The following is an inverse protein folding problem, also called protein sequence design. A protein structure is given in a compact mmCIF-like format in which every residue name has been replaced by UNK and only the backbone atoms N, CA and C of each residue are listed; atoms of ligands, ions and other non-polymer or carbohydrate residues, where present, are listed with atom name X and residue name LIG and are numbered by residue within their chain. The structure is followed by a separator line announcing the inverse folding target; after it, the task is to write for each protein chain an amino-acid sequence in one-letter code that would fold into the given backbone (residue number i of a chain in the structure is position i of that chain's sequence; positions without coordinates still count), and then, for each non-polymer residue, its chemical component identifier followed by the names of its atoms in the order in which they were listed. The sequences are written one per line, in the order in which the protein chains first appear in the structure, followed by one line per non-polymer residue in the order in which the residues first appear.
data_IF_529427486636
#
_entry.id   IF_529427486636
#
_cell.length_a   1.000
_cell.length_b   1.000
_cell.length_c   1.000
_cell.angle_alpha   90.00
_cell.angle_beta   90.00
_cell.angle_gamma   90.00
#
_symmetry.space_group_name_H-M   'P 1'
#
loop_
_entity.id
_entity.type
_entity.pdbx_description
1 polymer ?
#
# COMPACT_ATOMS: atom_id res chain seq x y z
N UNK A 1 29.70 -5.92 -10.56
CA UNK A 1 29.10 -5.95 -9.24
C UNK A 1 28.38 -4.73 -9.12
N UNK A 2 28.24 -3.51 -9.89
CA UNK A 2 27.35 -2.52 -9.46
C UNK A 2 25.70 -2.35 -9.92
N UNK A 3 25.39 -3.94 -10.57
CA UNK A 3 24.28 -3.11 -11.37
C UNK A 3 23.08 -3.69 -10.22
N UNK A 4 23.28 -4.10 -9.03
CA UNK A 4 22.37 -5.05 -8.35
C UNK A 4 21.89 -4.16 -7.70
N UNK A 5 22.07 -3.15 -6.73
CA UNK A 5 21.66 -2.86 -5.70
C UNK A 5 20.60 -1.65 -6.13
N UNK A 6 20.69 -1.53 -7.64
CA UNK A 6 18.86 -0.81 -7.38
C UNK A 6 18.19 -1.47 -7.79
N UNK A 7 17.98 -3.19 -8.16
CA UNK A 7 17.24 -4.14 -7.88
C UNK A 7 16.51 -4.28 -6.74
N UNK A 8 17.82 -4.34 -5.39
CA UNK A 8 17.37 -4.61 -4.03
C UNK A 8 16.22 -3.58 -3.89
N UNK A 9 16.70 -2.16 -4.37
CA UNK A 9 15.75 -0.74 -3.80
C UNK A 9 14.37 -0.91 -4.58
N UNK A 10 14.14 -1.37 -5.41
CA UNK A 10 12.87 -1.29 -6.29
C UNK A 10 11.94 -2.15 -5.79
N UNK A 11 12.51 -3.10 -4.05
CA UNK A 11 11.77 -3.97 -4.16
C UNK A 11 10.78 -3.66 -2.51
N UNK A 12 11.39 -2.93 -1.89
CA UNK A 12 11.27 -2.17 -0.46
C UNK A 12 9.87 -1.46 -0.38
N UNK A 13 8.56 -2.44 -1.29
CA UNK A 13 6.76 -2.01 -0.28
C UNK A 13 6.59 -1.44 -1.40
N UNK A 14 6.26 -1.44 -2.61
CA UNK A 14 5.16 -1.18 -3.43
C UNK A 14 4.05 -1.47 -3.63
N UNK A 15 2.48 -0.88 -3.37
CA UNK A 15 1.16 -1.76 -3.26
C UNK A 15 1.35 -2.29 -4.61
N UNK A 16 1.63 -1.71 -5.46
CA UNK A 16 1.25 -2.78 -6.86
C UNK A 16 2.10 -3.79 -7.03
N UNK A 17 3.76 -4.23 -7.23
CA UNK A 17 4.57 -5.23 -7.04
C UNK A 17 4.16 -6.30 -6.29
N UNK A 18 3.32 -5.87 -5.03
CA UNK A 18 3.24 -6.99 -3.66
C UNK A 18 1.88 -7.46 -4.46
N UNK A 19 0.64 -6.61 -4.96
CA UNK A 19 -0.04 -7.31 -5.50
C UNK A 19 -0.26 -8.10 -6.58
N UNK A 20 0.44 -8.05 -7.04
CA UNK A 20 0.51 -9.02 -8.44
C UNK A 20 1.82 -10.08 -8.12
N UNK A 21 2.75 -10.12 -7.21
CA UNK A 21 3.28 -11.18 -6.55
C UNK A 21 2.92 -11.85 -5.55
N UNK A 22 1.74 -11.86 -4.63
CA UNK A 22 0.83 -12.88 -3.91
C UNK A 22 -0.28 -13.14 -4.94
N UNK A 23 -0.20 -12.54 -5.81
CA UNK A 23 -1.76 -13.07 -6.55
C UNK A 23 -1.10 -14.20 -7.62
N UNK A 24 -0.04 -13.83 -8.20
CA UNK A 24 0.31 -14.92 -9.32
C UNK A 24 0.59 -16.56 -8.45
N UNK A 25 1.10 -16.62 -6.87
CA UNK A 25 0.50 -17.86 -6.21
C UNK A 25 -0.79 -18.22 -6.01
N UNK A 26 -1.74 -17.53 -5.73
CA UNK A 26 -2.90 -18.03 -5.37
C UNK A 26 -3.46 -18.70 -6.36
N UNK A 27 -3.28 -20.29 -6.12
CA UNK A 27 -4.35 -21.09 -7.07
C UNK A 27 -5.93 -20.29 -7.47
N UNK A 28 -6.08 -20.66 -8.26
CA UNK A 28 -7.53 -20.67 -9.17
C UNK A 28 -8.55 -21.19 -8.72
N UNK A 29 -8.39 -21.34 -7.29
CA UNK A 29 -9.42 -22.53 -6.70
C UNK A 29 -10.40 -21.51 -5.96
N UNK A 30 -11.79 -21.85 -5.77
CA UNK A 30 -12.39 -21.32 -5.10
C UNK A 30 -13.13 -20.06 -4.69
N UNK A 31 -13.22 -19.60 -3.81
CA UNK A 31 -13.79 -17.97 -3.76
C UNK A 31 -12.60 -16.87 -3.96
N UNK A 32 -12.40 -17.24 -5.29
CA UNK A 32 -11.33 -16.50 -5.81
C UNK A 32 -11.86 -14.42 -5.84
N UNK A 33 -12.53 -14.53 -6.14
CA UNK A 33 -13.01 -12.83 -6.28
C UNK A 33 -13.01 -12.55 -4.97
N UNK A 34 -12.89 -12.99 -3.88
CA UNK A 34 -13.46 -11.89 -2.12
C UNK A 34 -11.71 -12.51 -1.62
N UNK A 35 -10.64 -13.55 -2.09
CA UNK A 35 -9.59 -13.21 -1.79
C UNK A 35 -8.62 -11.88 -2.75
N UNK A 36 -8.80 -11.65 -4.05
CA UNK A 36 -8.18 -11.18 -5.06
C UNK A 36 -9.08 -9.51 -4.51
N UNK A 37 -10.09 -9.01 -3.95
CA UNK A 37 -10.32 -7.61 -3.49
C UNK A 37 -10.11 -7.57 -2.38
N UNK A 38 -10.32 -8.45 -0.97
CA UNK A 38 -9.36 -8.85 0.25
C UNK A 38 -7.61 -8.29 0.14
N UNK A 39 -6.96 -8.64 -0.95
CA UNK A 39 -5.37 -8.94 -1.56
C UNK A 39 -5.33 -7.56 -1.92
N UNK A 40 -6.21 -7.29 -2.74
CA UNK A 40 -5.67 -5.63 -3.49
C UNK A 40 -6.13 -4.30 -2.61
N UNK A 41 -6.82 -4.39 -1.92
CA UNK A 41 -7.44 -3.49 -0.61
C UNK A 41 -6.71 -3.67 0.30
N UNK A 42 -5.87 -4.23 0.95
CA UNK A 42 -4.81 -4.83 1.77
C UNK A 42 -3.87 -3.81 1.73
N UNK A 43 -2.90 -4.79 0.84
CA UNK A 43 -1.83 -3.91 -0.25
C UNK A 43 -1.74 -2.14 -0.83
N UNK A 44 -3.09 -1.57 -1.30
CA UNK A 44 -3.27 -0.49 -1.42
C UNK A 44 -3.40 0.21 0.11
N UNK A 45 -3.29 -0.12 1.01
CA UNK A 45 -3.53 0.92 2.19
C UNK A 45 -2.60 -0.11 3.32
N UNK A 46 -1.85 -0.63 2.98
CA UNK A 46 -0.62 -0.71 3.60
C UNK A 46 0.77 0.08 2.78
N UNK A 47 0.44 -0.01 1.55
CA UNK A 47 1.27 1.13 0.69
C UNK A 47 1.13 2.62 1.33
N UNK A 48 0.48 2.92 2.08
CA UNK A 48 0.24 4.49 2.64
C UNK A 48 0.94 4.19 3.87
N UNK A 49 0.86 3.41 4.89
CA UNK A 49 1.79 3.34 5.74
C UNK A 49 3.36 4.10 6.10
N UNK A 50 4.23 3.66 5.29
CA UNK A 50 5.10 4.47 4.97
C UNK A 50 5.14 5.74 3.47
N UNK A 51 6.54 6.41 3.74
CA UNK A 51 6.23 7.03 2.93
C UNK A 51 7.19 6.19 1.39
N UNK A 52 8.02 5.40 1.57
CA UNK A 52 8.15 4.39 0.65
C UNK A 52 7.40 3.33 -0.09
N UNK A 53 6.72 3.11 1.17
CA UNK A 53 5.12 2.56 0.40
C UNK A 53 4.19 2.79 -0.73
N UNK A 54 4.59 3.71 -1.39
CA UNK A 54 4.27 3.82 -2.79
C UNK A 54 4.61 5.24 -3.59
N UNK A 55 4.78 4.88 -4.82
CA UNK A 55 5.30 6.09 -5.83
C UNK A 55 4.17 7.59 -5.42
N UNK A 56 3.15 7.13 -5.34
CA UNK A 56 2.24 8.24 -5.30
C UNK A 56 2.88 9.27 -3.74
N UNK A 57 3.42 8.88 -3.04
CA UNK A 57 3.68 9.04 -1.62
C UNK A 57 4.95 10.31 -1.76
N UNK A 58 5.90 9.43 -2.39
CA UNK A 58 7.42 10.23 -2.90
C UNK A 58 7.08 11.10 -4.08
N UNK A 59 6.12 11.02 -4.65
CA UNK A 59 5.62 12.35 -5.49
C UNK A 59 5.33 13.40 -5.07
N UNK A 60 4.31 13.11 -3.88
CA UNK A 60 3.92 14.29 -3.16
C UNK A 60 5.10 15.09 -2.04
N UNK A 61 5.81 13.93 -1.47
CA UNK A 61 7.18 14.10 -0.93
C UNK A 61 8.02 15.04 -1.99
N UNK A 62 7.81 14.89 -2.63
CA UNK A 62 9.12 15.75 -3.85
C UNK A 62 8.46 17.11 -4.11
N UNK A 63 7.14 16.77 -4.30
CA UNK A 63 6.70 17.90 -4.16
C UNK A 63 6.49 19.40 -3.15
N UNK A 64 6.03 18.37 -2.03
CA UNK A 64 6.15 19.23 -0.77
C UNK A 64 7.83 19.78 -0.35
N UNK A 65 8.91 18.74 -0.65
CA UNK A 65 10.45 19.17 -0.51
C UNK A 65 10.48 20.37 -1.87
N UNK A 66 9.80 20.64 -2.94
CA UNK A 66 9.88 21.67 -3.56
C UNK A 66 9.23 22.83 -3.74
N UNK A 67 7.88 23.47 -2.37
CA UNK A 67 7.80 24.01 -2.32
C UNK A 67 7.71 24.99 -0.65
N UNK A 68 7.95 26.00 -0.14
CA UNK A 68 8.62 26.75 0.73
C UNK A 68 7.65 25.52 2.19
N UNK A 69 7.69 23.98 2.00
CA UNK A 69 6.86 23.39 3.15
C UNK A 69 8.00 22.62 3.64
N UNK A 70 9.17 22.62 2.98
CA UNK A 70 10.15 22.06 3.84
C UNK A 70 10.63 21.67 4.81
N UNK A 71 9.74 22.54 6.09
CA UNK A 71 10.60 22.25 7.27
C UNK A 71 9.47 21.77 7.56
N UNK A 72 8.10 21.14 7.13
CA UNK A 72 7.09 20.70 8.02
C UNK A 72 7.03 19.55 7.09
N UNK A 73 7.84 18.72 6.67
CA UNK A 73 8.10 17.26 6.01
C UNK A 73 8.67 16.50 6.42
N UNK A 74 8.60 15.75 7.60
CA UNK A 74 9.46 14.81 7.94
C UNK A 74 8.89 13.19 7.75
N UNK A 75 9.78 11.77 7.68
CA UNK A 75 9.52 10.81 7.54
C UNK A 75 8.34 10.42 9.05
N UNK A 76 8.91 10.58 10.37
CA UNK A 76 8.12 10.73 11.38
C UNK A 76 6.71 10.88 11.32
N UNK A 77 6.81 11.96 11.12
CA UNK A 77 5.18 13.01 10.97
C UNK A 77 4.40 12.39 10.10
N UNK A 78 4.86 11.68 9.04
CA UNK A 78 4.23 10.93 7.44
C UNK A 78 3.71 9.51 8.44
N UNK A 79 4.93 9.13 8.91
CA UNK A 79 4.70 7.26 9.23
C UNK A 79 3.59 7.51 10.36
N UNK A 80 3.40 8.62 11.35
CA UNK A 80 2.72 8.56 12.51
C UNK A 80 0.97 8.99 11.56
N UNK A 81 0.79 10.05 10.64
CA UNK A 81 -0.55 9.79 9.74
C UNK A 81 -0.64 9.18 8.97
N UNK A 82 0.26 8.14 8.54
CA UNK A 82 0.20 6.73 8.08
C UNK A 82 -0.23 5.35 8.58
N UNK A 83 0.36 5.85 9.81
CA UNK A 83 -0.17 4.52 10.78
C UNK A 83 -1.21 4.46 10.99
N UNK A 84 -1.85 6.02 11.46
CA UNK A 84 -3.26 5.93 12.28
C UNK A 84 -3.96 5.79 10.85
N UNK A 85 -4.27 6.38 9.30
CA UNK A 85 -5.08 6.15 8.79
C UNK A 85 -5.20 4.69 8.48
N UNK A 86 -3.87 3.84 8.30
CA UNK A 86 -3.61 2.32 7.41
C UNK A 86 -4.81 1.87 8.51
N UNK A 87 -4.61 2.30 10.25
CA UNK A 87 -5.22 1.54 10.49
C UNK A 87 -6.82 1.69 10.53
N UNK A 88 -7.50 3.02 10.42
CA UNK A 88 -8.34 3.25 10.19
C UNK A 88 -9.27 2.37 9.26
N UNK A 89 -8.32 2.93 7.86
CA UNK A 89 -8.90 2.55 6.72
C UNK A 89 -8.96 0.94 6.91
N UNK A 90 -8.08 0.34 7.40
CA UNK A 90 -8.09 -1.40 7.10
C UNK A 90 -9.16 -1.92 8.45
N UNK A 91 -10.03 -1.26 9.28
CA UNK A 91 -11.08 -1.63 10.07
C UNK A 91 -12.32 -1.33 9.20
N UNK A 92 -12.44 -0.09 8.56
CA UNK A 92 -13.70 0.36 8.02
C UNK A 92 -13.82 -0.51 6.64
N UNK A 93 -12.56 -0.70 5.94
CA UNK A 93 -13.02 -1.24 4.68
C UNK A 93 -12.89 -2.92 4.35
N UNK A 94 -12.54 -3.52 5.62
CA UNK A 94 -12.48 -5.04 6.13
C UNK A 94 -14.00 -4.93 6.30
N UNK A 95 -14.72 -4.83 7.36
CA UNK A 95 -16.00 -4.41 7.11
C UNK A 95 -17.13 -4.53 5.83
N UNK A 96 -16.39 -3.50 5.07
CA UNK A 96 -17.19 -2.89 3.98
C UNK A 96 -16.76 -4.29 2.54
N UNK A 97 -15.84 -4.83 2.76
CA UNK A 97 -15.63 -6.04 1.92
C UNK A 97 -16.27 -7.73 2.93
N UNK A 98 -16.64 -7.60 3.76
CA UNK A 98 -17.00 -8.42 4.71
C UNK A 98 -18.30 -8.28 4.26
N UNK A 99 -18.91 -7.08 4.08
CA UNK A 99 -20.36 -6.79 4.14
C UNK A 99 -20.67 -7.07 2.48
N UNK A 100 -20.14 -6.45 1.74
CA UNK A 100 -20.26 -6.66 0.11
C UNK A 100 -20.10 -8.30 -0.10
N UNK A 101 -19.40 -8.95 0.19
CA UNK A 101 -19.35 -10.59 0.11
C UNK A 101 -20.77 -11.48 0.68
N UNK A 102 -21.11 -10.77 1.95
CA UNK A 102 -22.00 -11.23 2.44
C UNK A 102 -23.42 -11.13 1.37
N UNK A 103 -23.33 -10.07 0.81
CA UNK A 103 -24.23 -9.77 -0.34
C UNK A 103 -24.25 -10.53 -1.86
N UNK A 104 -23.47 -10.52 -2.19
CA UNK A 104 -23.03 -11.62 -3.10
C UNK A 104 -23.03 -12.98 -2.98
N UNK A 105 -22.94 -13.35 -2.11
CA UNK A 105 -23.04 -15.11 -1.74
C UNK A 105 -24.50 -15.09 -0.79
#
# INVERSE_FOLDING_TARGET
MRRYIYVYMTNIFSNVPLTLLVLEQVPPTGDHLSLVLYLAFITTIAGNLTLFGSVANLIVAQKALTSSLQHKFDFWTYLKFGFLTTILLSLVGTLIIYGLLRVIH
#
